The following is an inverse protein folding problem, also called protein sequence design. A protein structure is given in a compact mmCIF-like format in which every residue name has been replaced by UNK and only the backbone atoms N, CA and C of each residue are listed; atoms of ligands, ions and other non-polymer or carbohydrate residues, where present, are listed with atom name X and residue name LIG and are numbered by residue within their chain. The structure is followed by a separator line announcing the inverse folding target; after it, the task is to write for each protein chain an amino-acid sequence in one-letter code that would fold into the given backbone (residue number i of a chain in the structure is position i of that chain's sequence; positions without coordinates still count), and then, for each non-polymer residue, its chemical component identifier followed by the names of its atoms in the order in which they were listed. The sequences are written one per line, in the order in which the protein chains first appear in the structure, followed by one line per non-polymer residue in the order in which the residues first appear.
data_IF_008928937424
#
_entry.id   IF_008928937424
#
_cell.length_a   1.000
_cell.length_b   1.000
_cell.length_c   1.000
_cell.angle_alpha   90.00
_cell.angle_beta   90.00
_cell.angle_gamma   90.00
#
_symmetry.space_group_name_H-M   'P 1'
#
loop_
_entity.id
_entity.type
_entity.pdbx_description
1 polymer ?
#
# COMPACT_ATOMS: atom_id res chain seq x y z
N UNK A 1 79.42 23.61 19.56
CA UNK A 1 78.76 22.50 19.32
C UNK A 1 77.19 22.96 20.14
N UNK A 2 76.14 22.45 19.77
CA UNK A 2 74.75 22.42 20.21
C UNK A 2 74.11 23.33 18.91
N UNK A 3 73.26 22.25 18.13
CA UNK A 3 72.12 22.59 17.13
C UNK A 3 70.66 23.21 17.62
N UNK A 4 70.15 24.23 16.89
CA UNK A 4 69.05 24.67 17.18
C UNK A 4 67.98 23.77 17.00
N UNK A 5 67.41 23.35 17.85
CA UNK A 5 65.94 22.00 17.59
C UNK A 5 64.36 22.89 17.70
N UNK A 6 64.16 23.32 15.78
CA UNK A 6 62.72 23.57 15.46
C UNK A 6 61.84 22.77 16.14
N UNK A 7 60.56 23.06 16.42
CA UNK A 7 59.20 22.97 15.68
C UNK A 7 59.07 21.42 15.49
N UNK A 8 57.72 20.55 16.47
CA UNK A 8 56.59 21.02 15.49
C UNK A 8 55.44 20.03 16.45
N UNK A 9 54.59 20.52 17.55
CA UNK A 9 53.92 19.67 18.27
C UNK A 9 52.72 19.50 17.32
N UNK A 10 52.66 18.19 16.89
CA UNK A 10 51.25 17.84 15.42
C UNK A 10 50.00 17.67 16.55
N UNK A 11 49.33 18.32 16.56
CA UNK A 11 47.83 18.05 16.44
C UNK A 11 47.37 17.22 15.67
N UNK A 12 46.97 15.66 16.80
CA UNK A 12 46.05 14.55 16.20
C UNK A 12 44.79 15.59 16.19
N UNK A 13 44.19 15.33 14.73
CA UNK A 13 42.49 15.62 14.48
C UNK A 13 42.00 14.27 14.60
N UNK A 14 41.40 13.70 15.74
CA UNK A 14 40.52 12.72 15.64
C UNK A 14 39.23 13.02 14.93
N UNK A 15 39.53 12.26 13.78
CA UNK A 15 37.98 11.59 13.18
C UNK A 15 37.02 11.15 13.75
N UNK A 16 36.28 11.75 13.90
CA UNK A 16 35.03 11.30 14.59
C UNK A 16 33.98 10.95 13.03
N UNK A 17 34.40 9.45 13.49
CA UNK A 17 32.84 9.12 12.33
C UNK A 17 31.93 8.11 12.84
N UNK A 18 30.83 9.46 12.44
CA UNK A 18 29.39 8.97 12.85
C UNK A 18 29.20 7.93 11.77
N UNK A 19 28.47 6.46 12.70
CA UNK A 19 28.63 5.44 12.24
C UNK A 19 26.87 5.69 12.32
N UNK A 20 26.42 5.86 10.43
CA UNK A 20 25.18 5.85 10.39
C UNK A 20 24.48 4.29 10.44
N UNK A 21 23.23 3.83 11.74
CA UNK A 21 22.43 2.78 11.35
C UNK A 21 22.04 2.38 10.57
N UNK A 22 22.65 1.18 9.93
CA UNK A 22 21.72 0.63 8.87
C UNK A 22 19.60 0.91 8.74
N UNK A 23 19.28 1.14 7.63
CA UNK A 23 17.51 1.03 7.89
C UNK A 23 17.46 -0.47 8.37
N UNK A 24 16.22 -0.25 9.32
CA UNK A 24 15.76 -1.54 9.64
C UNK A 24 15.34 -2.34 8.02
N UNK A 25 15.60 -3.76 8.10
CA UNK A 25 14.80 -4.62 6.48
C UNK A 25 13.41 -4.27 6.48
N UNK A 26 13.51 -3.87 5.28
CA UNK A 26 11.91 -3.52 4.79
C UNK A 26 11.16 -4.80 5.02
N UNK A 27 10.33 -4.73 5.63
CA UNK A 27 9.45 -6.30 6.08
C UNK A 27 8.32 -6.01 4.43
N UNK A 28 8.85 -7.67 3.95
CA UNK A 28 8.06 -8.31 3.28
C UNK A 28 7.21 -8.31 3.40
N UNK A 29 5.99 -7.48 3.26
CA UNK A 29 4.21 -7.69 3.38
C UNK A 29 3.50 -9.40 3.12
N UNK A 30 4.00 -9.93 4.18
CA UNK A 30 2.99 -11.17 4.07
C UNK A 30 1.58 -10.94 3.26
N UNK A 31 1.46 -11.39 1.77
CA UNK A 31 0.44 -12.00 1.18
C UNK A 31 0.38 -10.83 -0.05
N UNK A 32 1.95 -10.45 -0.40
CA UNK A 32 1.84 -9.70 -1.84
C UNK A 32 2.27 -11.12 -2.84
N UNK A 33 1.63 -11.31 -3.71
CA UNK A 33 1.42 -11.85 -4.85
C UNK A 33 1.85 -11.22 -6.13
N UNK A 34 2.30 -11.74 -7.61
CA UNK A 34 1.93 -11.17 -8.87
C UNK A 34 0.77 -12.27 -9.59
N UNK A 35 0.02 -12.54 -10.04
CA UNK A 35 -0.73 -13.31 -10.53
C UNK A 35 -1.39 -12.66 -11.89
N UNK A 36 -1.37 -13.60 -13.22
CA UNK A 36 -2.53 -12.92 -14.24
C UNK A 36 -1.27 -11.05 -14.49
N UNK A 37 -0.18 -10.56 -14.26
CA UNK A 37 0.74 -9.55 -14.60
C UNK A 37 -0.38 -8.28 -13.23
N UNK A 38 -0.92 -8.95 -12.50
CA UNK A 38 -1.56 -8.02 -11.05
C UNK A 38 -0.83 -8.43 -9.92
N UNK A 39 -0.63 -7.41 -8.93
CA UNK A 39 -0.54 -7.80 -7.70
C UNK A 39 -1.76 -8.43 -7.18
N UNK A 40 -1.56 -9.56 -6.36
CA UNK A 40 -2.57 -9.96 -5.29
C UNK A 40 -2.28 -9.45 -3.94
N UNK A 41 -3.03 -9.24 -3.45
CA UNK A 41 -2.99 -8.70 -1.81
C UNK A 41 -4.09 -9.57 -1.07
N UNK A 42 -3.64 -9.93 0.12
CA UNK A 42 -4.80 -11.13 0.60
C UNK A 42 -5.29 -10.06 2.22
N UNK A 43 -6.24 -8.83 1.59
CA UNK A 43 -6.84 -8.07 2.14
C UNK A 43 -8.49 -9.08 2.54
N UNK A 44 -8.46 -8.70 3.87
CA UNK A 44 -9.67 -9.70 4.39
C UNK A 44 -10.91 -8.98 4.27
N UNK A 45 -12.23 -9.79 3.89
CA UNK A 45 -13.54 -9.37 4.01
C UNK A 45 -14.05 -9.35 5.60
N UNK A 46 -14.63 -8.12 5.28
CA UNK A 46 -15.69 -7.52 6.99
C UNK A 46 -15.65 -5.99 6.51
N UNK A 47 -16.14 -5.50 7.39
CA UNK A 47 -16.32 -3.69 8.20
C UNK A 47 -14.86 -3.28 7.78
N UNK A 48 -15.16 -2.46 7.01
CA UNK A 48 -14.04 -1.20 6.86
C UNK A 48 -14.60 0.28 7.29
N UNK A 49 -13.28 0.85 8.19
CA UNK A 49 -13.38 1.71 8.19
C UNK A 49 -12.41 2.81 7.46
N UNK A 50 -12.60 3.74 6.63
CA UNK A 50 -12.12 4.80 6.03
C UNK A 50 -11.57 6.07 6.50
N UNK A 51 -11.39 7.03 6.11
CA UNK A 51 -10.48 7.89 6.43
C UNK A 51 -12.36 8.63 6.71
N UNK A 52 -12.50 10.48 7.11
CA UNK A 52 -13.60 10.67 7.68
C UNK A 52 -14.73 10.22 7.27
N UNK A 53 -14.54 9.19 8.37
CA UNK A 53 -15.62 8.27 8.81
C UNK A 53 -16.57 7.60 8.32
N UNK A 54 -16.31 7.48 7.26
CA UNK A 54 -16.79 6.45 5.72
C UNK A 54 -16.47 5.12 5.82
N UNK A 55 -17.64 4.26 6.46
CA UNK A 55 -17.72 2.56 6.36
C UNK A 55 -18.15 1.69 5.21
N UNK A 56 -17.71 1.13 4.51
CA UNK A 56 -17.86 -0.22 3.70
C UNK A 56 -18.11 -1.70 4.64
N UNK A 57 -18.92 -2.01 3.98
CA UNK A 57 -19.25 -3.39 4.08
C UNK A 57 -18.61 -4.47 2.92
N UNK A 58 -17.44 -5.15 2.97
CA UNK A 58 -16.93 -6.01 1.81
C UNK A 58 -16.51 -7.56 2.28
N UNK A 59 -17.04 -7.85 0.96
CA UNK A 59 -17.05 -9.59 0.59
C UNK A 59 -16.56 -9.84 -0.28
N UNK A 60 -15.14 -10.72 -0.20
CA UNK A 60 -14.00 -11.02 -1.67
C UNK A 60 -14.57 -12.24 -1.28
N UNK A 61 -14.79 -12.51 -3.44
CA UNK A 61 -14.91 -13.87 -4.11
C UNK A 61 -13.86 -14.51 -4.24
N UNK A 62 -12.86 -15.31 -3.69
CA UNK A 62 -11.76 -15.76 -3.83
C UNK A 62 -11.74 -17.52 -5.38
N UNK A 63 -11.30 -16.73 -5.99
CA UNK A 63 -10.85 -18.24 -6.94
C UNK A 63 -9.89 -18.61 -7.30
N UNK A 64 -9.19 -19.65 -7.38
CA UNK A 64 -7.14 -20.08 -7.69
C UNK A 64 -6.61 -19.22 -7.05
N UNK A 65 -6.95 -18.58 -5.54
CA UNK A 65 -6.25 -18.05 -4.78
C UNK A 65 -5.92 -16.39 -5.35
N UNK A 66 -6.79 -16.16 -6.51
CA UNK A 66 -7.19 -14.52 -6.86
C UNK A 66 -8.55 -13.99 -6.55
N UNK A 67 -8.33 -12.84 -5.67
CA UNK A 67 -10.04 -12.32 -5.51
C UNK A 67 -10.41 -11.96 -6.82
N UNK A 68 -11.35 -12.28 -7.64
CA UNK A 68 -11.94 -12.09 -8.86
C UNK A 68 -13.09 -11.50 -8.71
N UNK A 69 -13.35 -11.14 -7.75
CA UNK A 69 -15.15 -9.93 -7.42
C UNK A 69 -15.09 -9.78 -5.65
N UNK A 70 -15.62 -8.52 -5.66
CA UNK A 70 -16.21 -7.99 -4.19
C UNK A 70 -17.62 -7.59 -4.45
N UNK A 71 -18.15 -8.04 -3.39
CA UNK A 71 -19.58 -7.63 -2.92
C UNK A 71 -19.22 -6.32 -1.79
N UNK A 72 -19.94 -5.16 -2.39
CA UNK A 72 -19.71 -3.92 -1.68
C UNK A 72 -21.24 -3.51 -1.03
N UNK A 73 -21.01 -3.29 0.10
CA UNK A 73 -22.15 -2.49 0.59
C UNK A 73 -21.41 -1.28 0.87
N UNK A 74 -22.18 0.09 0.67
CA UNK A 74 -21.86 1.27 0.52
C UNK A 74 -23.16 1.90 0.36
N UNK A 75 -23.33 3.40 1.34
CA UNK A 75 -24.02 4.33 1.01
C UNK A 75 -25.72 3.48 1.17
N UNK A 76 -26.14 2.59 1.93
CA UNK A 76 -27.40 1.82 2.03
C UNK A 76 -27.62 1.07 0.44
N UNK A 77 -26.46 1.11 -0.48
CA UNK A 77 -26.55 -0.38 -1.52
C UNK A 77 -25.73 -1.25 -1.78
N UNK A 78 -26.18 -2.30 -2.21
CA UNK A 78 -25.33 -3.23 -2.82
C UNK A 78 -24.66 -3.31 -3.83
N UNK A 79 -23.17 -3.73 -4.10
CA UNK A 79 -22.80 -3.72 -5.65
C UNK A 79 -21.90 -5.01 -5.96
N UNK A 80 -21.79 -5.14 -7.34
CA UNK A 80 -20.74 -6.13 -7.48
C UNK A 80 -19.86 -5.78 -8.46
N UNK A 81 -18.42 -5.52 -7.73
CA UNK A 81 -17.43 -5.29 -8.60
C UNK A 81 -16.95 -6.35 -8.99
N UNK A 82 -16.25 -6.61 -10.42
CA UNK A 82 -15.27 -7.37 -11.19
C UNK A 82 -14.30 -7.16 -11.08
N UNK A 83 -13.25 -7.96 -10.94
CA UNK A 83 -11.77 -7.46 -11.44
C UNK A 83 -11.66 -7.06 -12.67
N UNK A 84 -10.93 -5.93 -13.06
CA UNK A 84 -10.16 -5.63 -14.63
C UNK A 84 -9.34 -6.77 -14.63
N UNK A 85 -9.12 -7.73 -15.68
CA UNK A 85 -7.99 -8.38 -16.27
C UNK A 85 -7.06 -7.49 -17.34
N UNK A 86 -7.43 -6.56 -17.43
CA UNK A 86 -6.84 -5.49 -18.77
C UNK A 86 -5.86 -4.30 -18.10
N UNK A 87 -6.21 -4.02 -16.16
CA UNK A 87 -5.51 -3.62 -15.68
C UNK A 87 -3.90 -4.11 -15.53
N UNK A 88 -2.53 -3.23 -15.70
CA UNK A 88 -1.57 -4.07 -14.82
C UNK A 88 -1.67 -3.16 -13.41
N UNK A 89 -1.02 -3.88 -12.13
CA UNK A 89 -0.32 -3.33 -11.54
C UNK A 89 -1.46 -3.92 -9.83
N UNK A 90 -1.74 -2.83 -9.63
CA UNK A 90 -3.13 -3.02 -8.33
C UNK A 90 -3.84 -3.77 -8.68
N UNK A 91 -4.55 -4.56 -8.01
CA UNK A 91 -6.33 -5.13 -7.66
C UNK A 91 -7.04 -4.04 -7.95
N UNK A 92 -7.87 -3.89 -9.27
CA UNK A 92 -8.76 -3.18 -9.88
C UNK A 92 -10.13 -4.13 -10.02
N UNK A 93 -11.22 -3.93 -9.35
CA UNK A 93 -12.40 -3.95 -8.75
C UNK A 93 -13.15 -2.95 -9.75
N UNK A 94 -14.55 -3.15 -10.42
CA UNK A 94 -15.37 -2.10 -11.06
C UNK A 94 -16.75 -2.78 -11.00
N UNK A 95 -17.59 -2.14 -10.99
CA UNK A 95 -19.38 -1.79 -11.07
C UNK A 95 -19.13 -1.32 -12.42
N UNK A 96 -19.02 -1.50 -13.73
CA UNK A 96 -19.41 -0.88 -15.04
C UNK A 96 -20.93 0.13 -14.61
N UNK A 97 -21.83 -0.42 -14.02
CA UNK A 97 -23.47 0.21 -14.03
C UNK A 97 -23.40 1.11 -13.20
N UNK A 98 -23.01 1.29 -11.76
CA UNK A 98 -23.05 2.24 -11.30
C UNK A 98 -21.61 3.42 -11.16
N UNK A 99 -20.90 2.81 -11.88
CA UNK A 99 -19.11 3.37 -12.19
C UNK A 99 -18.46 3.20 -11.03
N UNK A 100 -18.42 2.26 -10.17
CA UNK A 100 -17.89 2.23 -8.57
C UNK A 100 -16.27 1.50 -9.20
N UNK A 101 -15.51 2.10 -8.70
CA UNK A 101 -14.15 1.23 -8.58
C UNK A 101 -13.54 1.40 -7.54
N UNK A 102 -13.21 0.14 -7.02
CA UNK A 102 -12.12 -0.33 -5.72
C UNK A 102 -10.75 -1.00 -6.35
N UNK A 103 -9.74 0.03 -5.41
CA UNK A 103 -8.13 -0.52 -5.85
C UNK A 103 -7.65 -0.92 -4.65
N UNK A 104 -7.41 -2.41 -4.78
CA UNK A 104 -6.79 -2.81 -3.51
C UNK A 104 -4.83 -2.47 -3.27
N UNK A 105 -4.64 -2.02 -2.59
CA UNK A 105 -3.14 -1.52 -1.96
C UNK A 105 -3.12 -2.29 -0.92
N UNK A 106 -1.50 -2.55 -0.33
CA UNK A 106 -1.25 -3.72 0.36
C UNK A 106 -1.59 -3.65 2.11
N UNK A 107 -1.83 -2.27 2.42
CA UNK A 107 -3.18 -3.19 3.42
C UNK A 107 -4.06 -1.97 4.02
N UNK A 108 -4.33 -1.41 2.42
CA UNK A 108 -5.92 -0.38 2.51
C UNK A 108 -6.36 -0.72 0.98
N UNK A 109 -7.87 -0.19 1.26
CA UNK A 109 -8.29 0.40 0.25
C UNK A 109 -9.08 1.11 -0.34
N UNK A 110 -9.14 1.84 -1.37
CA UNK A 110 -9.63 2.82 -2.07
C UNK A 110 -11.14 2.72 -2.72
N UNK A 111 -11.98 3.69 -2.26
CA UNK A 111 -13.28 3.60 -3.60
C UNK A 111 -13.49 4.77 -4.28
N UNK A 112 -13.44 4.72 -5.79
CA UNK A 112 -13.47 5.79 -6.68
C UNK A 112 -14.25 5.58 -7.56
N UNK A 113 -14.83 7.22 -7.46
CA UNK A 113 -15.77 7.36 -8.95
C UNK A 113 -15.26 7.06 -10.16
N UNK A 114 -15.81 6.13 -10.87
CA UNK A 114 -15.12 5.66 -12.44
C UNK A 114 -14.91 6.20 -13.52
N UNK A 115 -15.89 7.41 -13.14
CA UNK A 115 -15.85 8.36 -14.30
C UNK A 115 -15.04 9.65 -14.23
N UNK A 116 -15.22 9.88 -12.78
CA UNK A 116 -14.22 11.17 -12.59
C UNK A 116 -12.69 11.21 -11.60
N UNK A 117 -12.51 9.66 -11.84
CA UNK A 117 -11.39 9.45 -10.62
C UNK A 117 -11.43 9.90 -9.31
N UNK A 118 -12.55 10.67 -9.02
CA UNK A 118 -12.22 11.03 -7.58
C UNK A 118 -12.76 10.07 -6.51
N UNK A 119 -11.79 10.05 -5.64
CA UNK A 119 -11.98 9.71 -4.30
C UNK A 119 -13.32 9.63 -3.48
N UNK A 120 -13.71 8.68 -3.28
CA UNK A 120 -15.29 8.39 -2.83
C UNK A 120 -15.30 8.26 -1.28
N UNK A 121 -13.90 7.27 -0.75
CA UNK A 121 -13.79 6.66 0.21
C UNK A 121 -12.11 6.45 0.44
N UNK A 122 -11.11 7.00 1.06
CA UNK A 122 -10.17 6.79 0.92
C UNK A 122 -9.50 6.25 2.66
N UNK A 123 -8.14 5.68 2.25
CA UNK A 123 -6.88 5.00 3.54
C UNK A 123 -8.10 3.89 4.54
N UNK A 124 -9.07 2.78 3.59
CA UNK A 124 -9.80 1.84 4.43
C UNK A 124 -9.53 0.71 4.67
N UNK A 125 -9.54 0.55 6.12
CA UNK A 125 -9.24 -1.20 6.55
C UNK A 125 -10.54 -1.51 7.05
N UNK A 126 -9.66 -3.09 6.97
CA UNK A 126 -11.24 -4.02 8.09
C UNK A 126 -10.89 -3.23 9.39
N UNK A 127 -11.72 -3.37 10.55
CA UNK A 127 -11.84 -3.17 12.02
C UNK A 127 -11.30 -4.55 12.56
#
# INVERSE_FOLDING_TARGET
MIRSISCTLGAAFLLSACATPAPPPVATAAGISIQSGQFEFALASGDYRCERGVRLGMQREMRDRVNHRIQLDWNGKHYQLERDPSYSGLPRFEDQISGLVWIDLPWKGLLLDGRTHAPLANECRVS
#
